data_IF_576422958688
#
_entry.id   IF_576422958688
#
_cell.length_a   1.000
_cell.length_b   1.000
_cell.length_c   1.000
_cell.angle_alpha   90.00
_cell.angle_beta   90.00
_cell.angle_gamma   90.00
#
_symmetry.space_group_name_H-M   'P 1'
#
loop_
_entity.id
_entity.type
_entity.pdbx_description
1 polymer ?
#
# COMPACT_ATOMS: atom_id res chain seq x y z
N UNK A 1 0.72 -28.64 19.87
CA UNK A 1 -0.52 -28.32 21.01
C UNK A 1 -0.15 -26.03 20.97
N UNK A 2 0.68 -25.82 21.41
CA UNK A 2 0.99 -24.47 21.68
C UNK A 2 1.25 -23.81 20.21
N UNK A 3 1.37 -24.20 18.60
CA UNK A 3 1.58 -23.36 17.61
C UNK A 3 0.21 -23.28 16.54
N UNK A 4 -1.36 -24.00 17.07
CA UNK A 4 -2.15 -23.85 16.16
C UNK A 4 -2.72 -22.77 16.94
N UNK A 5 -2.70 -22.40 18.46
CA UNK A 5 -3.56 -21.05 18.87
C UNK A 5 -3.67 -20.04 18.29
N UNK A 6 -2.04 -19.35 17.50
CA UNK A 6 -1.74 -18.37 16.85
C UNK A 6 -2.39 -18.17 15.83
N UNK A 7 -3.05 -18.95 14.73
CA UNK A 7 -3.25 -18.87 13.56
C UNK A 7 -4.88 -18.37 13.65
N UNK A 8 -5.52 -17.78 14.28
CA UNK A 8 -7.26 -17.43 15.10
C UNK A 8 -6.87 -15.98 15.73
N UNK A 9 -5.56 -16.30 16.42
CA UNK A 9 -5.15 -14.59 17.49
C UNK A 9 -5.16 -13.69 16.45
N UNK A 10 -6.47 -13.00 16.30
CA UNK A 10 -5.83 -11.45 15.73
C UNK A 10 -5.88 -10.38 17.24
N UNK A 11 -4.66 -10.74 17.27
CA UNK A 11 -3.97 -9.70 18.20
C UNK A 11 -4.48 -8.62 18.09
N UNK A 12 -5.43 -7.80 18.45
CA UNK A 12 -5.43 -5.96 18.50
C UNK A 12 -4.32 -5.44 18.50
N UNK A 13 -3.74 -4.99 17.25
CA UNK A 13 -2.61 -4.73 16.62
C UNK A 13 -2.58 -3.19 17.80
N UNK A 14 -3.98 -2.92 18.28
CA UNK A 14 -4.27 -1.12 17.99
C UNK A 14 -3.59 -1.42 19.99
N UNK A 15 -3.54 -2.55 20.49
CA UNK A 15 -2.94 -3.07 21.65
C UNK A 15 -1.49 -2.69 22.15
N UNK A 16 -0.91 -2.87 20.53
CA UNK A 16 0.57 -3.04 20.50
C UNK A 16 1.29 -1.21 20.02
N UNK A 17 1.75 -0.64 20.69
CA UNK A 17 2.24 0.50 21.14
C UNK A 17 3.00 0.99 19.50
N UNK A 18 3.63 -0.28 18.97
CA UNK A 18 4.66 -0.05 17.56
C UNK A 18 3.97 0.12 16.39
N UNK A 19 2.26 -0.51 16.67
CA UNK A 19 1.81 -0.03 15.16
C UNK A 19 1.18 0.83 14.50
N UNK A 20 0.96 1.62 15.53
CA UNK A 20 0.23 3.00 15.08
C UNK A 20 2.05 3.86 14.24
N UNK A 21 2.82 3.51 15.39
CA UNK A 21 4.11 4.34 14.98
C UNK A 21 4.79 4.07 13.39
N UNK A 22 4.82 2.58 13.25
CA UNK A 22 4.49 1.74 11.84
C UNK A 22 4.19 2.22 10.29
N UNK A 23 2.61 2.72 11.23
CA UNK A 23 1.87 2.96 9.98
C UNK A 23 2.15 4.63 9.38
N UNK A 24 2.27 5.16 10.98
CA UNK A 24 2.88 6.77 10.49
C UNK A 24 4.39 6.82 9.49
N UNK A 25 5.21 6.24 9.95
CA UNK A 25 5.99 6.26 9.23
C UNK A 25 6.24 5.73 8.05
N UNK A 26 4.78 4.84 7.68
CA UNK A 26 4.94 4.28 6.55
C UNK A 26 4.42 5.50 5.51
N UNK A 27 3.04 6.15 6.38
CA UNK A 27 2.62 7.45 5.28
C UNK A 27 3.57 7.80 5.41
N UNK A 28 4.29 8.16 6.12
CA UNK A 28 5.46 9.33 5.89
C UNK A 28 7.02 9.66 4.81
N UNK A 29 7.28 8.16 5.02
CA UNK A 29 8.38 8.17 4.19
C UNK A 29 7.87 7.40 3.09
N UNK A 30 7.14 6.55 2.81
CA UNK A 30 6.25 6.01 1.66
C UNK A 30 5.58 6.72 1.08
N UNK A 31 4.49 7.11 1.15
CA UNK A 31 3.21 6.83 0.76
C UNK A 31 3.47 8.93 0.26
N UNK A 32 3.32 9.06 1.07
CA UNK A 32 3.78 10.99 0.77
C UNK A 32 4.98 11.04 0.82
N UNK A 33 6.54 10.70 0.82
CA UNK A 33 7.42 10.90 -0.13
C UNK A 33 7.39 12.24 -0.91
N UNK A 34 8.15 12.85 -0.47
CA UNK A 34 8.18 13.98 -1.65
C UNK A 34 8.94 13.54 -3.18
N UNK A 35 9.88 12.89 -2.60
CA UNK A 35 10.77 12.32 -3.77
C UNK A 35 10.88 10.92 -3.68
N UNK A 36 11.20 9.62 -4.80
CA UNK A 36 11.26 8.45 -5.09
C UNK A 36 12.13 8.17 -4.28
N UNK A 37 11.80 7.22 -3.14
CA UNK A 37 13.54 6.68 -2.01
C UNK A 37 13.81 6.00 -2.42
N UNK A 38 15.12 6.27 -2.75
CA UNK A 38 16.13 5.30 -3.35
C UNK A 38 16.15 3.77 -3.31
N UNK A 39 15.77 3.42 -1.97
CA UNK A 39 15.48 2.00 -1.73
C UNK A 39 13.92 1.70 -1.70
N UNK A 40 13.06 2.68 -1.96
CA UNK A 40 11.13 2.82 -1.96
C UNK A 40 10.65 1.42 -2.13
N UNK A 41 11.23 0.15 -3.43
CA UNK A 41 10.70 -1.34 -3.60
C UNK A 41 11.14 -1.54 -1.92
N UNK A 42 12.18 -2.05 -1.40
CA UNK A 42 12.72 -2.74 -0.50
C UNK A 42 12.13 -2.19 0.78
N UNK A 43 11.75 -0.72 0.88
CA UNK A 43 11.43 -0.42 2.38
C UNK A 43 9.53 -0.86 2.10
N UNK A 44 8.96 -0.49 1.04
CA UNK A 44 7.82 -0.76 1.24
C UNK A 44 7.49 -2.19 1.37
N UNK A 45 8.36 -3.21 0.72
CA UNK A 45 8.43 -4.72 1.20
C UNK A 45 8.22 -4.85 2.77
N UNK A 46 9.32 -4.22 3.23
CA UNK A 46 9.86 -4.47 4.32
C UNK A 46 8.32 -4.12 5.73
N UNK A 47 7.02 -3.40 4.94
CA UNK A 47 6.03 -3.25 5.76
C UNK A 47 4.82 -4.37 5.48
N UNK A 48 5.25 -5.42 4.48
CA UNK A 48 4.51 -6.34 4.30
C UNK A 48 3.56 -7.15 5.40
N UNK A 49 4.16 -6.96 6.22
CA UNK A 49 3.66 -7.98 8.01
C UNK A 49 3.01 -6.62 8.57
N UNK A 50 2.56 -5.56 8.39
CA UNK A 50 1.62 -4.38 9.17
C UNK A 50 0.62 -4.66 8.07
N UNK A 51 0.58 -4.51 6.90
CA UNK A 51 -0.70 -4.66 6.18
C UNK A 51 -1.15 -5.97 6.23
N UNK A 52 -0.74 -7.73 6.54
CA UNK A 52 -0.92 -8.56 7.42
C UNK A 52 -2.04 -8.90 8.50
N UNK A 53 -1.68 -7.56 9.15
CA UNK A 53 -1.77 -7.51 10.55
C UNK A 53 -2.62 -6.59 10.84
N UNK A 54 -2.82 -4.89 10.15
CA UNK A 54 -4.00 -4.24 9.92
C UNK A 54 -5.26 -4.61 9.62
N UNK A 55 -6.42 -4.10 10.74
CA UNK A 55 -7.81 -4.04 10.43
C UNK A 55 -8.24 -3.38 9.21
N UNK A 56 -9.38 -4.38 8.50
CA UNK A 56 -10.15 -3.48 7.59
C UNK A 56 -10.54 -2.39 7.45
N UNK A 57 -10.75 -1.70 8.88
CA UNK A 57 -11.48 -0.49 9.32
C UNK A 57 -9.64 0.30 8.92
N UNK A 58 -8.89 0.16 9.40
CA UNK A 58 -7.35 1.23 9.37
C UNK A 58 -7.52 1.29 7.47
N UNK A 59 -7.31 -0.04 7.08
CA UNK A 59 -7.03 0.21 5.81
C UNK A 59 -7.97 0.75 4.84
N UNK A 60 -9.20 0.67 5.07
CA UNK A 60 -10.46 1.23 4.63
C UNK A 60 -10.19 2.99 4.48
N UNK A 61 -10.42 3.04 5.98
CA UNK A 61 -10.34 4.80 5.97
C UNK A 61 -9.24 5.87 6.26
N UNK A 62 -8.02 5.27 6.31
CA UNK A 62 -6.51 5.66 6.32
C UNK A 62 -5.56 5.36 5.46
N UNK A 63 -5.27 4.23 4.92
CA UNK A 63 -4.56 3.57 3.61
C UNK A 63 -4.89 3.92 2.37
N UNK A 64 -5.78 3.03 2.11
CA UNK A 64 -6.35 3.55 0.62
C UNK A 64 -6.40 4.81 0.25
N UNK A 65 -7.29 5.50 1.14
CA UNK A 65 -7.78 7.25 0.64
C UNK A 65 -6.44 7.75 0.69
N UNK A 66 -5.32 6.99 1.84
CA UNK A 66 -3.99 7.86 1.70
C UNK A 66 -3.20 7.68 -0.46
N UNK A 67 -3.78 6.36 -0.63
CA UNK A 67 -2.60 5.74 -1.40
C UNK A 67 -3.20 6.23 -3.00
N UNK A 68 -4.72 6.43 -2.78
CA UNK A 68 -5.23 6.79 -4.16
C UNK A 68 -5.25 8.18 -4.20
N UNK A 69 -5.14 8.84 -3.06
CA UNK A 69 -4.83 10.71 -2.70
C UNK A 69 -3.03 10.64 -3.69
N UNK A 70 -2.26 9.93 -3.51
CA UNK A 70 -0.89 10.07 -3.81
C UNK A 70 -1.14 9.89 -5.13
N UNK A 71 -1.45 8.69 -5.40
CA UNK A 71 -1.75 8.37 -7.14
C UNK A 71 -2.11 9.63 -7.65
N UNK A 72 -3.29 10.49 -7.59
CA UNK A 72 -3.82 11.19 -8.09
C UNK A 72 -2.62 12.20 -7.97
N UNK A 73 -1.47 12.76 -7.30
CA UNK A 73 -1.17 13.67 -6.74
C UNK A 73 0.38 13.99 -7.95
N UNK A 74 0.71 12.79 -7.84
CA UNK A 74 2.38 12.38 -8.17
C UNK A 74 2.76 10.97 -8.05
N UNK A 75 1.59 10.69 -9.47
CA UNK A 75 1.76 9.30 -9.68
C UNK A 75 3.36 8.33 -9.60
N UNK A 76 4.15 8.95 -10.22
CA UNK A 76 6.14 8.67 -10.74
C UNK A 76 6.25 8.48 -9.36
N UNK A 77 6.12 9.00 -8.36
CA UNK A 77 6.53 8.77 -6.98
C UNK A 77 6.40 7.06 -6.28
N UNK A 78 4.85 7.45 -6.40
CA UNK A 78 4.12 6.20 -5.54
C UNK A 78 3.75 4.91 -6.17
N UNK A 79 4.16 4.77 -7.35
CA UNK A 79 2.89 3.77 -8.20
C UNK A 79 3.66 2.19 -7.81
N UNK A 80 5.31 2.69 -7.71
CA UNK A 80 5.51 0.96 -7.26
C UNK A 80 5.59 0.63 -5.96
N UNK A 81 5.36 1.99 -5.05
CA UNK A 81 4.62 1.36 -3.04
C UNK A 81 3.60 1.14 -3.50
N UNK A 82 2.54 1.79 -3.88
CA UNK A 82 0.94 1.33 -4.07
C UNK A 82 1.11 -0.01 -4.55
N UNK A 83 1.15 -0.19 -5.79
CA UNK A 83 1.15 -1.36 -6.24
C UNK A 83 1.93 -2.72 -5.30
N UNK A 84 2.81 -2.17 -4.42
CA UNK A 84 2.84 -3.76 -3.30
C UNK A 84 2.29 -3.27 -2.11
N UNK A 85 1.59 -2.52 -2.01
CA UNK A 85 0.54 -1.98 -0.79
C UNK A 85 -0.74 -2.51 -1.23
N UNK A 86 -1.52 -2.59 -2.44
CA UNK A 86 -2.74 -3.39 -2.65
C UNK A 86 -2.38 -4.89 -2.93
N UNK A 87 -1.27 -5.01 -3.23
CA UNK A 87 -0.99 -6.89 -3.69
C UNK A 87 -0.90 -7.45 -2.08
N UNK A 88 -1.07 -6.07 -0.79
CA UNK A 88 -0.60 -6.83 0.71
C UNK A 88 -1.59 -6.95 1.43
N UNK A 89 -2.67 -5.86 0.81
CA UNK A 89 -4.13 -5.80 2.02
C UNK A 89 -4.59 -6.90 1.51
N UNK A 90 -5.40 -7.51 3.04
CA UNK A 90 -6.38 -8.42 2.78
C UNK A 90 -8.07 -7.35 2.97
N UNK A 91 -8.37 -6.56 1.60
CA UNK A 91 -9.60 -5.59 1.40
C UNK A 91 -9.99 -5.91 -0.03
N UNK A 92 -11.49 -5.85 0.12
CA UNK A 92 -12.00 -5.51 -0.90
C UNK A 92 -11.58 -4.56 -1.83
N UNK A 93 -11.01 -5.03 -2.69
CA UNK A 93 -10.70 -3.59 -3.44
C UNK A 93 -11.44 -2.77 -5.00
N UNK A 94 -12.86 -3.69 -4.91
CA UNK A 94 -13.79 -3.70 -6.09
C UNK A 94 -14.32 -2.21 -5.78
N UNK A 95 -14.46 -1.55 -5.04
CA UNK A 95 -15.05 0.15 -4.30
C UNK A 95 -14.22 1.17 -5.37
N UNK A 96 -12.43 0.63 -4.75
CA UNK A 96 -11.44 1.65 -5.26
C UNK A 96 -11.08 1.28 -6.57
N UNK A 97 -11.31 0.11 -7.13
CA UNK A 97 -10.88 0.48 -8.83
C UNK A 97 -10.82 1.31 -10.16
N UNK A 98 -11.49 1.61 -9.63
CA UNK A 98 -12.58 2.39 -11.04
C UNK A 98 -11.21 4.07 -10.74
N UNK A 99 -11.15 3.95 -9.32
CA UNK A 99 -10.32 5.26 -9.03
C UNK A 99 -8.76 5.15 -9.58
N UNK A 100 -8.75 3.63 -8.94
CA UNK A 100 -7.04 3.25 -9.59
C UNK A 100 -6.94 3.06 -10.76
N UNK A 101 -7.75 1.95 -11.53
CA UNK A 101 -7.33 2.19 -12.62
C UNK A 101 -7.51 3.51 -13.45
N UNK A 102 -7.97 4.73 -13.07
CA UNK A 102 -8.41 5.85 -13.77
C UNK A 102 -6.75 6.46 -13.96
N UNK A 103 -6.07 6.25 -13.34
CA UNK A 103 -4.79 6.86 -12.67
C UNK A 103 -3.86 5.94 -13.10
N UNK A 104 -3.62 4.41 -13.18
CA UNK A 104 -3.10 3.77 -13.96
C UNK A 104 -2.61 4.01 -15.32
N UNK A 105 -3.80 3.76 -15.64
CA UNK A 105 -4.59 3.88 -17.28
C UNK A 105 -3.30 4.90 -18.40
N UNK A 106 -3.48 5.56 -17.89
CA UNK A 106 -2.54 6.88 -18.29
C UNK A 106 -0.97 6.42 -18.30
N UNK A 107 -0.51 6.06 -16.98
CA UNK A 107 0.83 5.84 -16.81
C UNK A 107 1.30 4.64 -17.80
N UNK A 108 0.19 3.88 -18.34
CA UNK A 108 0.97 2.38 -18.60
C UNK A 108 1.64 3.04 -20.38
N UNK A 109 0.69 4.10 -20.78
CA UNK A 109 1.77 4.29 -21.95
C UNK A 109 2.72 5.30 -21.40
N UNK A 110 3.13 5.40 -20.95
CA UNK A 110 4.22 6.70 -20.25
C UNK A 110 5.55 6.35 -21.22
N UNK A 111 6.31 6.87 -21.64
CA UNK A 111 7.70 6.90 -22.01
C UNK A 111 8.75 6.04 -21.02
N UNK A 112 8.41 6.34 -19.91
CA UNK A 112 9.04 5.83 -18.85
C UNK A 112 8.57 4.47 -18.30
N UNK A 113 10.02 3.47 -18.62
CA UNK A 113 9.80 2.14 -18.18
C UNK A 113 8.53 2.12 -16.71
N UNK A 114 9.73 2.53 -16.01
CA UNK A 114 9.23 2.61 -14.47
C UNK A 114 7.57 2.59 -14.32
N UNK A 115 7.58 3.72 -14.63
CA UNK A 115 6.08 4.14 -15.20
C UNK A 115 5.07 2.90 -15.50
N UNK A 116 5.64 2.70 -16.67
CA UNK A 116 4.48 1.54 -17.20
C UNK A 116 4.91 0.01 -16.75
N UNK A 117 6.17 -0.28 -16.09
CA UNK A 117 5.72 -1.50 -15.07
C UNK A 117 4.90 -1.13 -13.66
N UNK A 118 4.99 0.04 -13.25
CA UNK A 118 4.86 0.10 -11.77
C UNK A 118 2.72 -0.16 -12.67
N UNK A 119 2.92 0.56 -13.65
CA UNK A 119 0.90 0.88 -14.08
C UNK A 119 0.80 -0.57 -14.39
N UNK A 120 1.41 -1.53 -14.75
CA UNK A 120 0.71 -2.83 -14.96
C UNK A 120 0.23 -3.46 -13.62
N UNK A 121 1.34 -3.72 -12.40
CA UNK A 121 1.12 -4.10 -11.23
C UNK A 121 0.04 -3.81 -11.01
N UNK A 122 -0.55 -2.32 -11.22
CA UNK A 122 -1.98 -1.83 -10.38
C UNK A 122 -3.05 -2.53 -11.50
N UNK A 123 -3.32 -3.06 -12.37
CA UNK A 123 -4.17 -3.83 -13.08
C UNK A 123 -4.62 -5.21 -12.63
N UNK A 124 -3.33 -5.85 -12.05
CA UNK A 124 -3.40 -7.30 -11.50
C UNK A 124 -4.12 -7.18 -9.78
N UNK A 125 -5.03 -5.96 -9.92
CA UNK A 125 -5.40 -5.70 -8.01
C UNK A 125 -6.55 -5.75 -8.19
#
# INVERSE_FOLDING_TARGET
MYIEELKDARIPYKDSPEFPTLLDIYLREILNAREKPAKGLTLSKAFHPLFRHMLHEDSQNIVLPSAVKMLKRNPEIVLESVGILLNSVNLDLSKYAVEIISVALPQAGNADEGRRVGALELYDV
#
